data_IF_274180962850
#
_entry.id   IF_274180962850
#
_cell.length_a   1.000
_cell.length_b   1.000
_cell.length_c   1.000
_cell.angle_alpha   90.00
_cell.angle_beta   90.00
_cell.angle_gamma   90.00
#
_symmetry.space_group_name_H-M   'P 1'
#
loop_
_entity.id
_entity.type
_entity.pdbx_description
1 polymer ?
#
# COMPACT_ATOMS: atom_id res chain seq x y z
N UNK A 1 -9.13 24.33 -3.87
CA UNK A 1 -9.46 25.07 -2.22
C UNK A 1 -10.91 25.46 -3.26
N UNK A 2 -11.64 25.24 -1.93
CA UNK A 2 -13.44 25.82 -2.26
C UNK A 2 -13.26 27.09 -0.81
N UNK A 3 -13.64 28.23 -1.50
CA UNK A 3 -14.04 29.20 -0.08
C UNK A 3 -15.83 28.81 -0.13
N UNK A 4 -16.45 28.66 0.50
CA UNK A 4 -18.06 28.60 0.79
C UNK A 4 -18.57 29.93 1.34
N UNK A 5 -19.20 30.47 1.09
CA UNK A 5 -20.35 31.81 1.61
C UNK A 5 -21.19 31.12 2.68
N UNK A 6 -20.58 31.37 3.95
CA UNK A 6 -21.64 30.60 4.81
C UNK A 6 -22.48 31.64 5.40
N UNK A 7 -22.12 32.54 5.05
CA UNK A 7 -23.49 34.05 5.81
C UNK A 7 -23.19 35.34 4.95
N UNK A 8 -24.20 35.56 4.51
CA UNK A 8 -24.34 36.73 3.97
C UNK A 8 -24.89 37.97 4.40
N UNK A 9 -24.89 38.79 4.70
CA UNK A 9 -25.62 39.84 5.31
C UNK A 9 -25.70 41.45 4.56
N UNK A 10 -26.32 42.58 4.85
CA UNK A 10 -26.31 43.60 3.76
C UNK A 10 -24.69 44.51 4.13
N UNK A 11 -24.36 44.18 5.51
CA UNK A 11 -22.71 44.70 5.70
C UNK A 11 -21.79 43.41 5.85
N UNK A 12 -21.81 43.03 4.69
CA UNK A 12 -20.44 41.72 4.47
C UNK A 12 -20.94 40.32 4.23
N UNK A 13 -20.06 39.83 4.14
CA UNK A 13 -19.98 38.61 3.58
C UNK A 13 -19.09 37.31 4.73
N UNK A 14 -19.32 36.29 4.99
CA UNK A 14 -18.55 35.58 5.49
C UNK A 14 -18.15 34.17 4.93
N UNK A 15 -17.02 34.10 4.21
CA UNK A 15 -16.15 32.98 3.71
C UNK A 15 -15.61 31.95 4.66
N UNK A 16 -16.29 30.64 4.62
CA UNK A 16 -15.46 29.37 5.25
C UNK A 16 -14.90 28.76 4.36
N UNK A 17 -13.80 28.72 4.48
CA UNK A 17 -12.74 27.48 3.87
C UNK A 17 -13.02 25.80 4.46
N UNK A 18 -13.48 25.17 3.65
CA UNK A 18 -13.94 23.78 4.64
C UNK A 18 -12.26 23.39 3.76
N UNK A 19 -11.62 23.38 4.71
CA UNK A 19 -10.55 21.83 4.25
C UNK A 19 -10.87 20.85 4.52
N UNK A 20 -10.94 20.21 3.24
CA UNK A 20 -11.23 18.80 3.11
C UNK A 20 -10.46 17.99 4.24
N UNK A 21 -10.52 16.54 5.05
CA UNK A 21 -9.11 16.51 5.89
C UNK A 21 -8.44 16.25 5.53
N UNK A 22 -7.05 17.15 6.06
CA UNK A 22 -6.14 17.08 5.69
C UNK A 22 -5.52 15.66 5.93
N UNK A 23 -5.72 15.25 4.27
CA UNK A 23 -4.78 13.69 4.36
C UNK A 23 -3.35 13.68 4.46
N UNK A 24 -2.69 13.44 5.57
CA UNK A 24 -1.48 12.98 6.09
C UNK A 24 -1.08 12.76 4.92
N UNK A 25 0.51 12.24 4.94
CA UNK A 25 1.06 11.04 3.86
C UNK A 25 0.76 9.34 4.35
N UNK A 26 1.24 9.72 5.69
CA UNK A 26 0.98 8.61 6.41
C UNK A 26 -0.28 8.22 6.37
N UNK A 27 -1.53 9.16 6.95
CA UNK A 27 -3.30 8.69 6.55
C UNK A 27 -2.99 8.02 4.79
N UNK A 28 -2.21 8.26 4.04
CA UNK A 28 -2.23 7.69 2.71
C UNK A 28 -1.46 7.10 2.88
N UNK A 29 -0.81 6.44 3.29
CA UNK A 29 -0.08 5.16 2.91
C UNK A 29 -0.68 3.99 3.57
N UNK A 30 -1.35 4.45 5.18
CA UNK A 30 -2.21 3.25 5.80
C UNK A 30 -3.14 3.27 4.56
N UNK A 31 -4.02 3.98 4.32
CA UNK A 31 -5.01 3.22 3.60
C UNK A 31 -4.48 2.98 1.99
N UNK A 32 -3.43 3.05 1.50
CA UNK A 32 -3.03 2.41 0.15
C UNK A 32 -2.74 0.91 0.94
N UNK A 33 -1.96 0.79 1.78
CA UNK A 33 -1.96 -0.07 2.91
C UNK A 33 -3.05 -1.71 2.88
N UNK A 34 -3.70 -0.56 3.37
CA UNK A 34 -4.76 -1.49 3.76
C UNK A 34 -6.10 -2.26 2.19
N UNK A 35 -5.88 -1.44 0.95
CA UNK A 35 -6.53 -1.89 -0.33
C UNK A 35 -5.59 -2.53 -0.84
N UNK A 36 -4.33 -2.65 -0.85
CA UNK A 36 -3.41 -3.89 -1.00
C UNK A 36 -3.62 -4.58 -0.79
N UNK A 37 -3.87 -4.95 0.60
CA UNK A 37 -3.92 -6.20 1.54
C UNK A 37 -5.19 -6.93 1.77
N UNK A 38 -5.98 -6.14 1.00
CA UNK A 38 -7.83 -6.64 0.70
C UNK A 38 -7.70 -6.85 -0.94
N UNK A 39 -6.39 -6.58 -1.86
CA UNK A 39 -6.32 -7.20 -2.99
C UNK A 39 -5.48 -8.82 -2.72
N UNK A 40 -4.59 -8.77 -1.63
CA UNK A 40 -4.25 -10.40 -1.88
C UNK A 40 -4.89 -11.62 -1.22
N UNK A 41 -6.05 -10.95 -0.34
CA UNK A 41 -7.24 -11.76 0.08
C UNK A 41 -8.10 -12.06 -1.04
N UNK A 42 -8.38 -11.41 -2.24
CA UNK A 42 -9.16 -11.38 -3.39
C UNK A 42 -8.51 -12.29 -4.27
N UNK A 43 -7.15 -11.82 -4.21
CA UNK A 43 -6.05 -12.55 -5.29
C UNK A 43 -6.02 -13.97 -4.61
N UNK A 44 -5.98 -14.04 -3.67
CA UNK A 44 -6.00 -15.51 -2.97
C UNK A 44 -7.01 -16.39 -3.83
N UNK A 45 -8.09 -15.73 -3.11
CA UNK A 45 -9.34 -16.45 -3.39
C UNK A 45 -9.78 -16.68 -4.83
N UNK A 46 -9.83 -15.84 -5.59
CA UNK A 46 -9.64 -15.59 -7.57
C UNK A 46 -8.67 -16.96 -7.95
N UNK A 47 -7.43 -17.06 -7.46
CA UNK A 47 -6.55 -18.24 -7.69
C UNK A 47 -6.91 -19.35 -6.93
N UNK A 48 -7.55 -19.75 -5.91
CA UNK A 48 -7.83 -20.73 -5.60
C UNK A 48 -9.01 -21.41 -5.99
N UNK A 49 -10.18 -20.29 -6.58
CA UNK A 49 -11.50 -21.11 -7.47
C UNK A 49 -11.42 -21.11 -8.78
N UNK A 50 -10.45 -19.78 -9.33
CA UNK A 50 -10.87 -19.45 -10.91
C UNK A 50 -11.61 -18.53 -11.05
N UNK A 51 -12.34 -17.61 -10.14
CA UNK A 51 -13.35 -16.55 -9.82
C UNK A 51 -12.68 -15.57 -10.83
N UNK A 52 -13.38 -15.37 -11.85
CA UNK A 52 -13.53 -13.89 -12.92
C UNK A 52 -13.56 -12.71 -12.24
N UNK A 53 -14.96 -12.79 -11.39
CA UNK A 53 -15.54 -11.45 -10.93
C UNK A 53 -14.25 -11.34 -9.62
N UNK A 54 -13.97 -12.32 -9.08
CA UNK A 54 -12.91 -11.77 -8.14
C UNK A 54 -11.73 -11.23 -8.38
N UNK A 55 -11.53 -11.51 -9.95
CA UNK A 55 -9.93 -10.77 -10.44
C UNK A 55 -10.61 -9.41 -11.04
N UNK A 56 -11.51 -8.80 -11.44
CA UNK A 56 -12.02 -7.57 -11.52
C UNK A 56 -12.26 -6.67 -10.42
N UNK A 57 -13.37 -7.33 -9.01
CA UNK A 57 -12.60 -6.49 -8.09
C UNK A 57 -11.13 -6.23 -7.79
N UNK A 58 -10.26 -7.40 -8.09
CA UNK A 58 -8.93 -6.94 -7.65
C UNK A 58 -8.44 -5.69 -8.51
N UNK A 59 -8.61 -5.70 -9.74
CA UNK A 59 -8.53 -4.28 -10.54
C UNK A 59 -8.89 -3.31 -10.13
N UNK A 60 -10.23 -3.35 -9.85
CA UNK A 60 -10.58 -2.07 -9.44
C UNK A 60 -10.18 -1.29 -8.04
N UNK A 61 -9.73 -1.99 -7.51
CA UNK A 61 -8.53 -2.09 -5.79
C UNK A 61 -7.34 -1.61 -6.14
N UNK A 62 -7.26 -2.33 -7.46
CA UNK A 62 -5.68 -1.27 -7.98
C UNK A 62 -5.68 -0.45 -8.60
N UNK A 63 -6.73 -0.34 -9.20
CA UNK A 63 -6.85 1.38 -9.86
C UNK A 63 -7.23 2.30 -8.62
N UNK A 64 -8.10 2.15 -7.84
CA UNK A 64 -7.93 2.67 -5.79
C UNK A 64 -6.63 3.17 -5.71
N UNK A 65 -5.58 1.99 -5.72
CA UNK A 65 -4.01 2.12 -5.18
C UNK A 65 -3.68 3.09 -5.78
N UNK A 66 -3.75 2.85 -7.03
CA UNK A 66 -3.01 4.02 -7.95
C UNK A 66 -3.43 5.52 -7.95
N UNK A 67 -4.66 5.77 -7.44
CA UNK A 67 -5.20 7.45 -7.32
C UNK A 67 -5.32 7.60 -6.20
N UNK A 68 -4.90 6.69 -4.93
CA UNK A 68 -3.67 7.06 -3.57
C UNK A 68 -2.70 7.25 -3.61
N UNK A 69 -2.06 6.67 -4.50
CA UNK A 69 -0.58 6.87 -4.86
C UNK A 69 -0.16 8.07 -5.47
N UNK A 70 -1.09 8.44 -6.58
CA UNK A 70 -0.27 9.99 -7.31
C UNK A 70 -1.34 11.12 -6.44
N UNK A 71 -2.24 10.70 -5.43
CA UNK A 71 -2.33 11.78 -4.17
C UNK A 71 -1.11 11.63 -3.02
N UNK A 72 -0.46 10.53 -2.97
CA UNK A 72 0.55 10.67 -1.87
C UNK A 72 1.47 11.38 -2.45
N UNK A 73 1.82 11.19 -3.56
CA UNK A 73 2.84 12.11 -4.28
C UNK A 73 2.80 13.56 -4.89
N UNK A 74 1.47 13.91 -4.81
CA UNK A 74 1.13 15.23 -4.79
C UNK A 74 0.80 15.90 -3.19
N UNK A 75 0.51 15.31 -2.16
CA UNK A 75 0.73 15.97 -1.07
C UNK A 75 2.33 15.73 -0.46
N UNK A 76 2.61 15.01 -0.76
CA UNK A 76 4.37 14.77 -0.58
C UNK A 76 4.91 16.09 -1.26
N UNK A 77 4.99 16.43 -2.58
CA UNK A 77 5.47 17.46 -3.82
C UNK A 77 5.13 18.86 -2.55
N UNK A 78 4.03 19.19 -2.74
CA UNK A 78 3.20 20.02 -1.93
C UNK A 78 3.88 20.68 -0.79
N UNK A 79 4.44 19.41 0.43
CA UNK A 79 5.11 19.72 1.22
C UNK A 79 6.48 19.83 1.32
N UNK A 80 7.12 19.12 0.74
CA UNK A 80 8.51 19.48 -0.41
C UNK A 80 9.07 20.56 -0.35
N UNK A 81 8.28 21.32 -1.75
CA UNK A 81 8.08 22.72 -1.63
C UNK A 81 7.69 23.43 -0.80
N UNK A 82 7.06 23.44 0.24
CA UNK A 82 6.96 24.11 1.27
C UNK A 82 8.16 24.95 1.95
N UNK A 83 8.79 26.22 1.60
CA UNK A 83 9.68 26.66 2.52
C UNK A 83 10.33 26.29 4.20
N UNK A 84 8.80 25.98 4.63
CA UNK A 84 8.34 26.12 6.60
C UNK A 84 8.36 24.54 6.83
N UNK A 85 8.71 23.52 5.81
CA UNK A 85 9.00 22.51 6.31
C UNK A 85 10.24 21.81 6.65
N UNK A 86 11.03 21.64 7.61
CA UNK A 86 11.73 21.35 8.35
C UNK A 86 13.21 20.24 7.03
N UNK A 87 14.36 20.39 7.04
CA UNK A 87 14.82 19.70 6.13
C UNK A 87 14.84 18.16 6.69
N UNK A 88 14.99 18.01 7.82
CA UNK A 88 14.71 16.31 8.51
C UNK A 88 13.30 15.77 7.92
N UNK A 89 12.27 16.36 7.71
CA UNK A 89 11.15 15.89 7.45
C UNK A 89 11.16 16.40 5.66
N UNK A 90 11.98 16.55 5.02
CA UNK A 90 11.77 16.96 3.45
C UNK A 90 12.95 15.44 3.64
N UNK A 91 13.16 15.50 4.20
CA UNK A 91 14.27 13.81 3.79
C UNK A 91 13.23 12.90 4.29
N UNK A 92 12.34 12.74 5.14
CA UNK A 92 11.48 11.63 5.72
C UNK A 92 10.33 11.48 4.67
N UNK A 93 10.00 12.53 3.51
CA UNK A 93 9.23 12.71 3.09
C UNK A 93 9.55 11.96 1.45
N UNK A 94 10.67 11.45 1.18
CA UNK A 94 11.06 11.25 0.15
C UNK A 94 11.46 9.49 0.45
N UNK A 95 11.62 9.41 1.63
CA UNK A 95 11.49 7.68 1.51
C UNK A 95 10.33 7.28 1.64
N UNK A 96 9.02 8.42 2.39
CA UNK A 96 7.91 7.82 2.47
C UNK A 96 6.86 7.93 1.09
N UNK A 97 7.74 8.65 -0.45
CA UNK A 97 7.44 8.51 -1.47
C UNK A 97 7.91 6.96 -1.81
N UNK A 98 8.87 6.64 -1.36
CA UNK A 98 9.33 5.32 -1.33
C UNK A 98 8.84 4.38 -0.92
N UNK A 99 8.02 4.38 -0.18
CA UNK A 99 7.18 3.30 0.46
C UNK A 99 5.98 3.55 -0.04
N UNK A 100 5.36 4.77 -0.52
CA UNK A 100 4.20 4.61 -1.43
C UNK A 100 4.20 3.99 -2.80
N UNK A 101 5.44 3.90 -3.40
CA UNK A 101 5.81 3.18 -4.48
C UNK A 101 5.89 1.92 -4.20
N UNK A 102 6.39 1.42 -3.52
CA UNK A 102 6.94 0.03 -3.08
C UNK A 102 5.31 -0.60 -2.73
N UNK A 103 4.48 0.45 -2.24
CA UNK A 103 3.07 -0.24 -2.23
C UNK A 103 2.27 -0.72 -3.07
N UNK A 104 2.37 0.30 -4.30
CA UNK A 104 1.89 0.10 -5.66
C UNK A 104 2.66 -0.89 -6.69
N UNK A 105 3.71 -0.80 -5.96
CA UNK A 105 4.37 -2.31 -6.51
C UNK A 105 4.28 -3.57 -6.46
N UNK A 106 3.75 -3.71 -5.30
CA UNK A 106 3.03 -4.89 -4.61
C UNK A 106 1.72 -4.93 -4.78
N UNK A 107 0.69 -4.04 -5.07
CA UNK A 107 -0.51 -4.51 -5.30
C UNK A 107 -0.75 -4.53 -7.17
N UNK A 108 0.46 -4.33 -7.86
CA UNK A 108 0.56 -4.21 -9.36
C UNK A 108 0.89 -5.69 -9.16
N UNK A 109 1.48 -6.53 -8.13
CA UNK A 109 1.88 -8.17 -8.38
C UNK A 109 1.09 -8.65 -7.85
N UNK A 110 0.12 -8.23 -6.48
CA UNK A 110 -1.53 -9.02 -6.42
C UNK A 110 -2.50 -9.30 -7.89
N UNK A 111 -2.34 -7.82 -8.57
CA UNK A 111 -3.17 -7.61 -9.72
C UNK A 111 -3.00 -8.99 -10.81
N UNK A 112 -1.57 -8.55 -10.69
CA UNK A 112 -0.70 -10.41 -11.74
C UNK A 112 -1.28 -11.46 -11.41
N UNK A 113 -1.08 -11.66 -9.93
CA UNK A 113 -1.14 -12.92 -9.31
C UNK A 113 -2.71 -13.21 -9.69
N UNK A 114 -3.87 -12.23 -8.62
CA UNK A 114 -5.58 -12.95 -9.55
C UNK A 114 -5.71 -13.31 -11.01
N UNK A 115 -4.48 -12.30 -11.91
CA UNK A 115 -4.61 -12.74 -13.46
C UNK A 115 -4.57 -14.19 -13.86
N UNK A 116 -3.51 -14.92 -12.96
CA UNK A 116 -3.33 -16.30 -13.49
C UNK A 116 -4.22 -17.19 -12.98
N UNK A 117 -5.20 -16.76 -12.44
CA UNK A 117 -6.66 -17.60 -12.17
C UNK A 117 -7.35 -18.54 -13.17
N UNK A 118 -7.60 -18.01 -14.30
CA UNK A 118 -7.76 -19.03 -15.01
C UNK A 118 -6.79 -19.91 -15.57
N UNK A 119 -5.64 -19.83 -15.19
CA UNK A 119 -4.76 -20.63 -15.70
C UNK A 119 -4.02 -21.50 -14.44
N UNK A 120 -4.47 -21.52 -13.31
CA UNK A 120 -3.76 -21.91 -12.22
C UNK A 120 -5.03 -22.09 -11.12
N UNK A 121 -4.26 -23.07 -10.37
CA UNK A 121 -5.67 -23.58 -9.14
C UNK A 121 -4.45 -23.80 -8.39
N UNK A 122 -4.63 -22.70 -7.45
CA UNK A 122 -3.27 -23.01 -6.02
C UNK A 122 -3.84 -21.86 -4.72
N UNK A 123 -4.46 -23.03 -3.93
CA UNK A 123 -4.55 -22.44 -2.35
C UNK A 123 -3.51 -21.69 -1.84
N UNK A 124 -3.36 -20.67 -1.90
CA UNK A 124 -2.09 -19.25 -1.32
C UNK A 124 -2.40 -19.28 0.22
N UNK A 125 -2.32 -20.84 0.74
CA UNK A 125 -2.63 -20.60 2.57
C UNK A 125 -1.69 -19.38 3.32
N UNK A 126 -0.95 -19.27 2.90
CA UNK A 126 0.22 -18.15 3.54
C UNK A 126 -0.33 -16.74 3.57
N UNK A 127 -1.49 -16.45 2.91
CA UNK A 127 -2.10 -14.95 2.25
C UNK A 127 -2.45 -14.00 3.41
N UNK A 128 -2.90 -14.84 4.62
CA UNK A 128 -2.95 -14.09 5.64
C UNK A 128 -2.17 -13.19 6.18
N UNK A 129 -0.92 -14.25 6.69
CA UNK A 129 0.73 -14.30 7.17
C UNK A 129 1.25 -12.99 6.32
N UNK A 130 1.25 -13.34 4.84
CA UNK A 130 1.81 -11.75 4.05
C UNK A 130 1.16 -10.40 4.36
N UNK A 131 -0.04 -10.24 4.42
CA UNK A 131 -0.98 -9.40 4.67
C UNK A 131 -0.40 -8.70 5.81
N UNK A 132 -0.43 -9.65 7.11
CA UNK A 132 0.02 -9.01 8.32
C UNK A 132 1.53 -8.52 8.53
N UNK A 133 2.38 -9.12 7.93
CA UNK A 133 4.06 -8.82 7.19
C UNK A 133 3.74 -7.19 6.69
N UNK A 134 3.13 -7.19 5.58
CA UNK A 134 3.05 -5.90 5.08
C UNK A 134 2.41 -4.96 5.61
N UNK A 135 1.79 -4.99 6.63
CA UNK A 135 0.91 -3.90 7.79
C UNK A 135 1.94 -3.77 8.68
N UNK A 136 2.98 -5.13 9.33
CA UNK A 136 3.97 -4.86 10.00
C UNK A 136 5.27 -3.89 9.10
N UNK A 137 5.75 -4.21 8.54
CA UNK A 137 6.39 -3.66 7.50
C UNK A 137 6.12 -1.94 7.35
N UNK A 138 4.99 -1.56 7.25
CA UNK A 138 4.27 -0.25 6.84
C UNK A 138 4.68 0.08 8.43
N UNK A 139 3.79 -0.26 9.67
CA UNK A 139 4.03 0.10 10.43
C UNK A 139 5.40 0.51 11.48
N UNK A 140 6.44 -0.46 10.98
CA UNK A 140 7.44 -0.67 11.38
C UNK A 140 8.49 1.19 10.71
N UNK A 141 8.06 1.45 9.06
CA UNK A 141 8.42 2.15 8.97
C UNK A 141 8.15 3.72 9.40
N UNK A 142 6.62 3.56 9.74
CA UNK A 142 6.38 4.52 10.35
C UNK A 142 6.68 5.05 11.60
N UNK A 143 6.49 3.90 12.57
CA UNK A 143 6.85 4.30 14.09
C UNK A 143 8.56 3.89 14.36
N UNK A 144 9.06 3.56 13.71
CA UNK A 144 10.67 2.77 13.84
C UNK A 144 10.97 2.43 15.46
N UNK A 145 9.77 1.23 15.68
CA UNK A 145 10.01 0.94 16.90
C UNK A 145 11.06 -0.10 17.35
N UNK A 146 11.83 -0.30 16.31
CA UNK A 146 13.07 -1.50 16.68
C UNK A 146 12.81 -2.47 15.96
N UNK A 147 12.11 -3.02 15.30
CA UNK A 147 11.48 -4.24 15.43
C UNK A 147 11.66 -5.29 13.58
N UNK A 148 12.08 -4.00 13.06
CA UNK A 148 13.05 -4.32 11.67
C UNK A 148 13.82 -5.73 11.56
N UNK A 149 14.14 -6.26 12.49
CA UNK A 149 14.87 -7.73 12.66
C UNK A 149 14.39 -8.52 13.00
N UNK A 150 13.42 -8.78 13.91
CA UNK A 150 11.85 -9.37 14.24
C UNK A 150 11.00 -9.67 12.82
N UNK A 151 10.63 -8.53 11.59
CA UNK A 151 9.76 -8.36 11.12
C UNK A 151 10.46 -9.68 9.53
N UNK A 152 12.04 -9.31 9.56
CA UNK A 152 12.67 -9.98 8.97
C UNK A 152 13.03 -11.41 9.02
N UNK A 153 12.93 -11.98 10.04
CA UNK A 153 12.83 -13.08 10.22
C UNK A 153 11.91 -13.83 10.10
N UNK A 154 10.81 -12.89 10.48
CA UNK A 154 9.14 -13.85 10.00
C UNK A 154 9.20 -13.85 8.54
N UNK A 155 9.57 -12.75 7.57
CA UNK A 155 9.60 -13.30 6.36
C UNK A 155 10.17 -14.08 5.78
N UNK A 156 11.32 -14.73 6.33
CA UNK A 156 12.29 -15.36 6.16
C UNK A 156 11.43 -16.77 6.63
N UNK A 157 11.20 -16.66 7.54
CA UNK A 157 10.37 -18.15 7.20
C UNK A 157 8.64 -18.05 6.79
N UNK A 158 8.38 -17.11 6.06
CA UNK A 158 6.88 -16.98 5.58
C UNK A 158 7.48 -17.62 4.09
N UNK A 159 8.83 -17.28 3.67
CA UNK A 159 9.10 -17.29 2.46
C UNK A 159 9.46 -19.40 2.57
N UNK A 160 10.38 -19.48 3.52
CA UNK A 160 10.67 -20.96 3.78
C UNK A 160 9.40 -21.95 3.90
N UNK A 161 8.28 -21.38 4.68
CA UNK A 161 6.99 -22.04 4.60
C UNK A 161 6.44 -22.46 3.38
N UNK A 162 6.17 -20.71 2.45
CA UNK A 162 6.04 -21.28 1.34
C UNK A 162 6.44 -21.83 0.32
N UNK A 163 7.71 -22.27 0.21
CA UNK A 163 8.24 -23.23 -0.97
C UNK A 163 8.23 -24.50 -0.66
N UNK A 164 8.12 -24.81 0.46
CA UNK A 164 7.64 -26.03 1.22
C UNK A 164 6.15 -26.59 0.40
N UNK A 165 5.38 -25.69 0.25
CA UNK A 165 3.90 -25.68 -0.18
C UNK A 165 4.18 -26.38 -1.88
N UNK A 166 5.44 -26.12 -2.18
CA UNK A 166 5.13 -26.30 -3.41
C UNK A 166 4.77 -25.85 -4.84
N UNK A 167 4.73 -24.30 -4.80
CA UNK A 167 3.88 -23.56 -5.62
C UNK A 167 4.16 -23.50 -6.91
N UNK A 168 3.52 -23.40 -7.95
CA UNK A 168 3.81 -23.62 -9.54
C UNK A 168 4.75 -21.97 -9.05
N UNK A 169 5.59 -22.74 -10.39
CA UNK A 169 6.94 -21.31 -10.52
C UNK A 169 6.35 -20.11 -10.75
N UNK A 170 5.50 -19.90 -11.73
CA UNK A 170 4.90 -18.56 -11.66
C UNK A 170 4.09 -17.78 -10.75
N UNK A 171 3.50 -18.30 -9.90
CA UNK A 171 3.50 -18.09 -7.96
C UNK A 171 4.19 -17.64 -7.42
N UNK A 172 5.19 -18.14 -7.24
CA UNK A 172 6.72 -18.54 -6.52
C UNK A 172 7.19 -17.27 -6.90
N UNK A 173 7.23 -17.20 -8.32
CA UNK A 173 8.05 -15.65 -8.52
C UNK A 173 7.27 -14.05 -8.35
N UNK A 174 5.92 -14.25 -7.98
CA UNK A 174 5.26 -13.38 -7.64
C UNK A 174 5.38 -12.80 -6.31
N UNK A 175 5.46 -14.21 -5.66
CA UNK A 175 5.25 -13.87 -3.68
C UNK A 175 6.71 -13.66 -3.37
N UNK A 176 7.80 -13.67 -4.18
CA UNK A 176 9.14 -13.70 -4.25
C UNK A 176 9.23 -12.07 -4.16
N UNK A 177 8.43 -11.82 -5.49
CA UNK A 177 8.97 -10.15 -5.59
C UNK A 177 8.50 -9.37 -4.44
N UNK A 178 7.20 -10.06 -3.91
CA UNK A 178 6.55 -9.29 -2.87
C UNK A 178 7.25 -9.31 -1.35
N UNK A 179 7.65 -10.48 -1.52
CA UNK A 179 8.54 -10.41 -0.31
C UNK A 179 9.88 -9.33 -0.29
N UNK A 180 10.58 -9.53 -1.50
CA UNK A 180 11.61 -8.65 -1.70
C UNK A 180 11.22 -7.28 -1.86
N UNK A 181 10.71 -6.66 -2.12
CA UNK A 181 9.74 -5.19 -2.15
C UNK A 181 9.23 -5.00 -0.64
N UNK A 182 9.29 -5.81 0.30
CA UNK A 182 9.41 -5.44 1.84
C UNK A 182 10.44 -5.93 1.84
N UNK A 183 11.43 -6.11 1.68
CA UNK A 183 12.77 -6.05 2.39
C UNK A 183 13.28 -4.51 2.28
N UNK A 184 13.17 -4.29 0.72
CA UNK A 184 13.84 -3.47 0.11
C UNK A 184 12.62 -2.00 1.05
N UNK A 185 11.63 -2.29 1.75
CA UNK A 185 11.02 -1.02 2.22
C UNK A 185 11.15 -0.99 3.81
N UNK A 186 12.15 -2.25 4.25
CA UNK A 186 12.74 -2.33 5.59
C UNK A 186 13.66 -1.91 5.50
N UNK A 187 14.70 -1.68 4.70
CA UNK A 187 15.77 -1.15 4.54
C UNK A 187 15.61 0.43 5.08
N UNK A 188 14.86 0.87 4.92
CA UNK A 188 14.24 2.29 5.50
C UNK A 188 14.51 2.53 6.43
N UNK A 189 14.95 1.63 7.38
CA UNK A 189 14.50 1.81 9.11
C UNK A 189 15.55 0.89 9.70
#
# INVERSE_FOLDING_TARGET
>A
MGLEVVEETPSGVVLQCFTRPDYSVESLLFRMNAVSTSMLEKAAAALETGDEALVQEVRALDDRVDRLYFLAVRVIRSKVADPLTPPEERVRLVDLRLVARNIEDISDTYESLAMLAPASRFSLVLHRELAELQKAVLREVMERRGRAGEIRGNLELLQAEFLRLQPPAVVEEKIRRVVDVLYDTLDLV
#
